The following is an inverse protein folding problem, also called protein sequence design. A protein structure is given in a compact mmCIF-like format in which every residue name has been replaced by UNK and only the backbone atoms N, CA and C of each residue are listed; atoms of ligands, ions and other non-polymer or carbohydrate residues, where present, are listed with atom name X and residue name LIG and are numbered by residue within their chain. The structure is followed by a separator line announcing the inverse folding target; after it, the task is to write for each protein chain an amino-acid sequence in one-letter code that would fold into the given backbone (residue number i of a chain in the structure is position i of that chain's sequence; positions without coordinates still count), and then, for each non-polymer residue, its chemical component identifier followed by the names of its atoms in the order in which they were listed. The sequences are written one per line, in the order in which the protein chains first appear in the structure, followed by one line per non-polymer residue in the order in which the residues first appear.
data_IF_022538951622
#
_entry.id   IF_022538951622
#
_cell.length_a   1.000
_cell.length_b   1.000
_cell.length_c   1.000
_cell.angle_alpha   90.00
_cell.angle_beta   90.00
_cell.angle_gamma   90.00
#
_symmetry.space_group_name_H-M   'P 1'
#
loop_
_entity.id
_entity.type
_entity.pdbx_description
1 polymer ?
#
# COMPACT_ATOMS: atom_id res chain seq x y z
N UNK A 1 26.31 -3.42 -0.46
CA UNK A 1 27.09 -4.33 -1.45
C UNK A 1 26.44 -3.98 -2.69
N UNK A 2 27.34 -3.57 -3.43
CA UNK A 2 27.32 -2.96 -5.13
C UNK A 2 27.70 -4.05 -5.83
N UNK A 3 26.85 -4.74 -6.75
CA UNK A 3 26.67 -5.61 -7.92
C UNK A 3 26.78 -4.64 -9.02
N UNK A 4 28.02 -4.17 -10.09
CA UNK A 4 27.30 -2.91 -10.97
C UNK A 4 26.50 -2.05 -10.32
N UNK A 5 26.10 -1.77 -11.45
CA UNK A 5 25.23 -0.57 -11.36
C UNK A 5 23.80 -1.23 -10.42
N UNK A 6 23.54 -2.27 -9.72
CA UNK A 6 22.54 -2.55 -8.80
C UNK A 6 22.89 -3.02 -7.31
N UNK A 7 22.31 -2.05 -6.73
CA UNK A 7 22.51 -1.78 -4.93
C UNK A 7 21.34 -3.34 -4.31
N UNK A 8 22.25 -3.87 -4.00
CA UNK A 8 21.52 -4.69 -2.33
C UNK A 8 21.92 -4.07 -1.33
N UNK A 9 20.73 -3.37 -1.06
CA UNK A 9 20.40 -3.06 0.03
C UNK A 9 19.58 -3.91 1.47
N UNK A 10 20.10 -3.36 2.48
CA UNK A 10 19.66 -4.40 3.60
C UNK A 10 17.63 -4.29 4.05
N UNK A 11 17.32 -3.36 3.32
CA UNK A 11 15.78 -2.97 3.16
C UNK A 11 15.31 -4.50 2.25
N UNK A 12 16.23 -4.79 1.26
CA UNK A 12 15.60 -5.71 0.30
C UNK A 12 16.13 -7.22 0.45
N UNK A 13 16.85 -7.41 1.31
CA UNK A 13 17.61 -8.23 2.05
C UNK A 13 16.41 -8.81 3.04
N UNK A 14 15.76 -7.69 3.86
CA UNK A 14 15.01 -8.03 4.84
C UNK A 14 13.52 -8.35 4.10
N UNK A 15 13.44 -7.56 3.22
CA UNK A 15 12.07 -8.22 2.37
C UNK A 15 11.83 -9.44 1.90
N UNK A 16 12.91 -9.73 1.01
CA UNK A 16 13.07 -11.72 0.69
C UNK A 16 12.76 -12.50 1.91
N UNK A 17 13.42 -12.16 3.25
CA UNK A 17 13.37 -12.97 4.13
C UNK A 17 11.78 -12.63 5.03
N UNK A 18 10.92 -11.53 4.86
CA UNK A 18 10.09 -11.46 5.31
C UNK A 18 8.69 -12.31 4.30
N UNK A 19 9.01 -12.45 3.38
CA UNK A 19 8.58 -13.24 2.31
C UNK A 19 8.72 -14.72 2.69
N UNK A 20 9.47 -14.94 2.74
CA UNK A 20 10.62 -16.61 3.35
C UNK A 20 9.74 -16.88 4.27
N UNK A 21 9.63 -15.86 5.11
CA UNK A 21 8.99 -16.32 6.72
C UNK A 21 7.35 -16.57 6.17
N UNK A 22 6.75 -15.56 5.39
CA UNK A 22 5.31 -15.49 5.00
C UNK A 22 4.82 -17.10 4.51
N UNK A 23 6.12 -17.27 3.20
CA UNK A 23 5.62 -19.22 2.58
C UNK A 23 6.04 -20.13 3.38
N UNK A 24 6.94 -20.01 4.83
CA UNK A 24 7.27 -21.10 5.67
C UNK A 24 5.62 -21.33 6.65
N UNK A 25 5.33 -20.27 7.35
CA UNK A 25 4.14 -20.22 8.07
C UNK A 25 3.06 -20.57 7.38
N UNK A 26 2.57 -20.46 6.25
CA UNK A 26 1.40 -20.78 5.13
C UNK A 26 1.65 -22.17 4.89
N UNK A 27 3.18 -23.14 4.51
CA UNK A 27 3.00 -23.92 4.39
C UNK A 27 2.80 -24.99 5.74
N UNK A 28 3.43 -24.45 7.03
CA UNK A 28 3.60 -25.79 7.91
C UNK A 28 1.91 -25.60 8.75
N UNK A 29 1.21 -24.53 8.38
CA UNK A 29 0.20 -23.91 8.93
C UNK A 29 -0.94 -24.65 7.73
N UNK A 30 -0.69 -25.01 6.49
CA UNK A 30 -1.65 -25.90 6.02
C UNK A 30 -2.29 -24.99 5.39
N UNK A 31 -2.45 -23.33 5.34
CA UNK A 31 -3.69 -22.64 5.37
C UNK A 31 -3.44 -22.26 3.79
N UNK A 32 -2.93 -22.80 2.77
CA UNK A 32 -2.66 -22.94 1.46
C UNK A 32 -1.74 -21.64 0.81
N UNK A 33 -2.20 -20.63 -0.35
CA UNK A 33 -1.41 -19.91 -1.04
C UNK A 33 -0.61 -18.65 -0.17
N UNK A 34 0.66 -18.19 0.26
CA UNK A 34 1.46 -16.91 1.00
C UNK A 34 0.84 -16.10 -0.30
N UNK A 35 0.17 -16.13 -1.07
CA UNK A 35 0.57 -14.46 -1.88
C UNK A 35 -0.14 -13.12 -1.29
N UNK A 36 -1.24 -13.10 -0.25
CA UNK A 36 -1.63 -12.09 0.53
C UNK A 36 -0.46 -11.34 1.53
N UNK A 37 -0.72 -12.62 2.54
CA UNK A 37 0.65 -12.36 3.37
C UNK A 37 2.04 -11.74 2.55
N UNK A 38 2.55 -12.29 1.58
CA UNK A 38 3.51 -12.03 1.24
C UNK A 38 3.94 -10.52 0.49
N UNK A 39 2.61 -10.17 -0.18
CA UNK A 39 2.33 -9.02 -0.65
C UNK A 39 2.23 -7.75 0.68
N UNK A 40 1.32 -8.54 1.45
CA UNK A 40 1.03 -7.02 2.55
C UNK A 40 2.83 -6.99 3.41
N UNK A 41 3.33 -8.20 3.16
CA UNK A 41 4.84 -7.83 4.02
C UNK A 41 5.69 -7.13 3.23
N UNK A 42 5.66 -7.00 1.62
CA UNK A 42 6.54 -6.38 1.02
C UNK A 42 6.00 -4.53 1.34
N UNK A 43 4.46 -4.47 1.13
CA UNK A 43 4.42 -3.54 1.25
C UNK A 43 4.18 -2.80 2.10
N UNK A 44 4.57 -3.36 3.61
CA UNK A 44 4.34 -2.93 5.09
C UNK A 44 6.17 -2.41 5.12
N UNK A 45 7.00 -3.16 4.40
CA UNK A 45 8.74 -3.11 5.00
C UNK A 45 9.25 -1.95 4.45
N UNK A 46 9.85 -1.31 5.06
CA UNK A 46 10.14 0.27 5.08
C UNK A 46 11.95 -0.10 5.59
N UNK A 47 12.50 1.16 5.09
CA UNK A 47 13.96 1.17 6.32
C UNK A 47 13.66 1.28 7.56
N UNK A 48 12.89 2.21 8.19
CA UNK A 48 12.64 2.37 9.50
C UNK A 48 11.39 1.88 9.81
N UNK A 49 11.15 1.71 11.30
CA UNK A 49 10.25 1.08 11.95
C UNK A 49 8.92 1.28 12.27
N UNK A 50 9.19 3.02 12.52
CA UNK A 50 7.92 3.55 12.97
C UNK A 50 7.44 4.05 11.15
N UNK A 51 8.03 3.98 10.10
CA UNK A 51 7.05 3.96 8.78
C UNK A 51 6.63 2.70 8.02
N UNK A 52 7.59 1.44 8.60
CA UNK A 52 6.84 -0.10 8.05
C UNK A 52 5.59 -0.08 9.03
N UNK A 53 5.19 0.67 10.40
CA UNK A 53 4.19 0.47 11.43
C UNK A 53 2.76 1.51 10.28
N UNK A 54 3.22 2.46 10.12
CA UNK A 54 2.76 3.14 9.64
C UNK A 54 1.71 2.91 8.01
N UNK A 55 2.65 2.36 7.06
CA UNK A 55 2.65 1.78 6.16
C UNK A 55 1.53 0.29 6.44
N UNK A 56 2.02 -0.53 7.54
CA UNK A 56 1.09 -1.80 7.61
C UNK A 56 -0.15 -1.41 8.30
N UNK A 57 -0.06 -0.21 9.17
CA UNK A 57 -1.67 -0.20 9.92
C UNK A 57 -2.24 0.61 8.17
N UNK A 58 -1.73 1.14 7.50
CA UNK A 58 -1.94 1.66 5.72
C UNK A 58 -2.76 0.84 5.31
N UNK A 59 -2.26 -0.52 4.52
CA UNK A 59 -2.26 -1.87 4.50
C UNK A 59 -3.60 -2.18 4.65
N UNK A 60 -3.77 -2.64 6.47
CA UNK A 60 -4.67 -3.45 7.33
C UNK A 60 -5.95 -2.47 6.75
N UNK A 61 -6.07 -1.52 7.10
CA UNK A 61 -7.31 -0.63 7.02
C UNK A 61 -7.73 -0.69 6.04
N UNK A 62 -6.87 -0.52 4.40
CA UNK A 62 -7.32 -0.13 3.22
C UNK A 62 -7.67 -1.38 2.50
N UNK A 63 -7.26 -2.52 2.95
CA UNK A 63 -7.48 -4.29 2.85
C UNK A 63 -9.20 -4.61 3.17
N UNK A 64 -8.97 -4.23 4.62
CA UNK A 64 -10.40 -4.27 5.26
C UNK A 64 -11.58 -3.30 5.15
N UNK A 65 -11.58 -2.58 4.53
CA UNK A 65 -12.64 -1.46 3.66
C UNK A 65 -12.75 -1.97 2.33
N UNK A 66 -11.54 -2.49 1.49
CA UNK A 66 -12.10 -3.30 0.22
C UNK A 66 -12.77 -4.48 0.41
N UNK A 67 -12.12 -5.12 1.27
CA UNK A 67 -12.69 -6.66 1.38
C UNK A 67 -14.27 -6.59 2.11
N UNK A 68 -14.37 -5.01 2.90
CA UNK A 68 -15.77 -5.17 3.68
C UNK A 68 -17.06 -5.02 2.09
N UNK A 69 -16.55 -3.62 1.24
CA UNK A 69 -16.87 -3.16 0.56
C UNK A 69 -17.45 -4.16 -0.77
N UNK A 70 -16.52 -4.90 -1.05
CA UNK A 70 -16.82 -6.25 -2.08
C UNK A 70 -17.14 -7.35 -2.01
N UNK A 71 -17.67 -7.52 -0.32
CA UNK A 71 -18.82 -8.35 0.76
C UNK A 71 -20.29 -7.57 0.75
N UNK A 72 -20.02 -6.54 0.71
CA UNK A 72 -21.44 -5.70 0.76
C UNK A 72 -21.78 -5.86 -0.57
N UNK A 73 -21.29 -5.62 -1.59
CA UNK A 73 -21.70 -5.00 -2.97
C UNK A 73 -22.45 -6.79 -3.45
N UNK A 74 -21.46 -7.71 -3.32
CA UNK A 74 -22.03 -9.51 -3.50
C UNK A 74 -22.82 -9.68 -2.92
N UNK A 75 -23.14 -9.16 -1.74
CA UNK A 75 -24.80 -9.50 -0.79
C UNK A 75 -26.06 -8.70 -2.27
N UNK A 76 -25.75 -7.26 -2.12
CA UNK A 76 -26.62 -6.92 -3.28
C UNK A 76 -26.64 -7.42 -4.18
N UNK A 77 -25.61 -7.64 -5.36
CA UNK A 77 -25.81 -8.37 -6.55
C UNK A 77 -26.45 -9.50 -6.67
N UNK A 78 -26.47 -10.52 -5.25
CA UNK A 78 -27.45 -11.68 -5.49
C UNK A 78 -28.53 -11.38 -5.15
N UNK A 79 -28.97 -10.00 -4.48
CA UNK A 79 -30.53 -9.66 -4.37
C UNK A 79 -31.52 -9.44 -5.81
N UNK A 80 -30.47 -8.67 -6.39
CA UNK A 80 -30.95 -7.87 -7.71
C UNK A 80 -30.74 -8.07 -8.82
N UNK A 81 -30.33 -9.57 -9.35
CA UNK A 81 -30.12 -10.69 -10.66
C UNK A 81 -29.49 -9.96 -11.76
N UNK A 82 -29.52 -8.71 -11.37
CA UNK A 82 -29.28 -7.88 -12.54
C UNK A 82 -27.57 -7.56 -12.94
N UNK A 83 -26.70 -8.16 -13.37
CA UNK A 83 -25.20 -8.49 -13.22
C UNK A 83 -24.77 -7.49 -13.96
N UNK A 84 -25.21 -7.28 -15.33
CA UNK A 84 -24.57 -6.05 -16.02
C UNK A 84 -24.49 -4.10 -15.90
N UNK A 85 -25.62 -4.02 -15.18
CA UNK A 85 -26.02 -2.59 -14.68
C UNK A 85 -25.66 -2.52 -13.12
N UNK A 86 -25.30 -3.41 -11.99
CA UNK A 86 -24.63 -3.66 -10.79
C UNK A 86 -22.94 -3.29 -11.16
N UNK A 87 -22.24 -4.18 -12.52
CA UNK A 87 -21.17 -3.99 -12.34
C UNK A 87 -21.04 -2.97 -13.24
N UNK A 88 -21.64 -1.80 -14.06
CA UNK A 88 -20.87 -0.89 -14.79
C UNK A 88 -21.31 0.64 -14.04
N UNK A 89 -22.76 0.06 -13.32
CA UNK A 89 -22.73 1.51 -12.28
C UNK A 89 -22.47 1.43 -10.71
N UNK A 90 -22.50 0.00 -10.05
CA UNK A 90 -22.33 0.25 -9.02
C UNK A 90 -20.75 -0.30 -8.34
N UNK A 91 -19.95 -0.86 -9.20
CA UNK A 91 -17.86 -1.01 -9.07
C UNK A 91 -17.56 0.62 -8.84
N UNK A 92 -18.11 1.38 -9.60
CA UNK A 92 -17.74 2.93 -9.96
C UNK A 92 -18.08 3.78 -8.79
N UNK A 93 -19.40 3.46 -8.50
CA UNK A 93 -20.23 4.16 -7.33
C UNK A 93 -19.54 3.76 -6.15
N UNK A 94 -19.04 2.41 -6.07
CA UNK A 94 -18.30 1.76 -4.55
C UNK A 94 -16.58 2.49 -4.74
N UNK A 95 -15.78 2.57 -5.55
CA UNK A 95 -15.30 3.03 -5.73
C UNK A 95 -14.84 4.63 -5.69
N UNK A 96 -15.71 5.16 -5.93
CA UNK A 96 -15.43 6.78 -5.11
C UNK A 96 -16.36 6.74 -4.10
N UNK A 97 -17.23 5.87 -3.32
CA UNK A 97 -17.43 5.86 -1.91
C UNK A 97 -16.11 5.43 -0.90
N UNK A 98 -15.29 4.42 -1.36
CA UNK A 98 -14.27 4.25 -0.72
C UNK A 98 -12.82 5.26 -0.91
N UNK A 99 -13.23 6.48 -1.99
CA UNK A 99 -12.65 7.66 -1.82
C UNK A 99 -13.06 8.63 -0.86
N UNK A 100 -14.05 8.63 -1.10
CA UNK A 100 -14.97 9.72 0.20
C UNK A 100 -14.65 9.57 1.46
N UNK A 101 -15.29 7.66 2.10
CA UNK A 101 -14.49 8.00 3.02
C UNK A 101 -13.58 7.33 3.70
N UNK A 102 -12.13 7.42 2.43
CA UNK A 102 -11.10 6.81 3.10
C UNK A 102 -10.85 8.81 3.18
N UNK A 103 -10.73 9.71 2.55
CA UNK A 103 -10.77 11.42 2.55
C UNK A 103 -11.44 11.77 3.95
N UNK A 104 -12.99 11.67 3.86
CA UNK A 104 -13.62 12.47 5.07
C UNK A 104 -12.72 11.53 6.68
N UNK A 105 -11.98 10.33 6.98
CA UNK A 105 -11.12 9.75 7.83
C UNK A 105 -9.57 10.27 7.96
N UNK A 106 -9.52 11.26 6.62
CA UNK A 106 -7.96 11.63 6.87
C UNK A 106 -7.15 10.65 6.37
N UNK A 107 -7.59 9.30 5.64
CA UNK A 107 -6.59 8.17 5.77
C UNK A 107 -6.67 7.75 4.17
N UNK A 108 -6.02 9.12 3.29
CA UNK A 108 -5.74 9.25 2.15
C UNK A 108 -4.52 7.87 1.65
N UNK A 109 -3.95 7.67 2.68
CA UNK A 109 -2.48 6.64 2.38
C UNK A 109 -3.24 5.06 1.74
N UNK A 110 -4.49 5.10 2.48
CA UNK A 110 -4.85 3.89 1.91
C UNK A 110 -5.70 3.42 0.99
N UNK A 111 -5.98 4.37 0.26
CA UNK A 111 -7.32 4.46 -1.10
C UNK A 111 -6.83 3.53 -1.82
N UNK A 112 -5.69 3.62 -2.66
CA UNK A 112 -5.10 2.52 -3.76
C UNK A 112 -5.23 1.42 -2.87
N UNK A 113 -4.92 0.55 -1.69
CA UNK A 113 -4.68 -0.72 -1.33
C UNK A 113 -6.31 -0.98 -1.04
N UNK A 114 -7.09 0.56 -0.79
CA UNK A 114 -8.72 -0.12 -0.89
C UNK A 114 -9.42 -0.27 -1.91
N UNK A 115 -9.04 0.67 -2.62
CA UNK A 115 -9.86 0.10 -4.28
C UNK A 115 -9.26 -0.91 -5.38
N UNK A 116 -7.81 -1.36 -4.82
CA UNK A 116 -7.08 -2.09 -5.34
C UNK A 116 -7.80 -3.47 -4.74
N UNK A 117 -8.32 -3.60 -3.87
CA UNK A 117 -8.57 -4.90 -2.98
C UNK A 117 -10.07 -5.21 -3.62
N UNK A 118 -10.89 -3.84 -3.12
CA UNK A 118 -12.27 -3.91 -3.82
C UNK A 118 -12.05 -4.67 -5.05
N UNK A 119 -11.36 -4.11 -6.36
CA UNK A 119 -11.50 -4.45 -7.64
C UNK A 119 -11.04 -5.98 -7.83
N UNK A 120 -9.74 -6.43 -7.44
CA UNK A 120 -9.37 -7.55 -7.12
C UNK A 120 -10.74 -8.87 -6.61
N UNK A 121 -11.06 -8.93 -5.70
CA UNK A 121 -11.94 -9.55 -5.44
C UNK A 121 -13.70 -9.96 -6.16
N UNK A 122 -13.88 -8.33 -6.40
CA UNK A 122 -14.55 -8.14 -7.01
C UNK A 122 -14.85 -9.08 -8.56
N UNK A 123 -13.58 -9.04 -9.19
CA UNK A 123 -13.46 -9.25 -10.81
C UNK A 123 -12.25 -10.84 -10.62
N UNK A 124 -11.77 -11.15 -9.81
CA UNK A 124 -10.80 -12.42 -9.64
C UNK A 124 -11.88 -13.18 -8.97
N UNK A 125 -12.87 -13.15 -8.02
CA UNK A 125 -13.13 -14.17 -7.29
C UNK A 125 -14.69 -14.41 -7.25
N UNK A 126 -15.31 -15.74 -7.36
CA UNK A 126 -16.44 -15.96 -8.00
C UNK A 126 -17.19 -15.48 -6.75
N UNK A 127 -18.93 -15.13 -7.30
CA UNK A 127 -19.98 -14.79 -6.09
C UNK A 127 -20.39 -15.42 -4.82
N UNK A 128 -19.78 -16.24 -5.01
CA UNK A 128 -20.16 -17.82 -3.76
C UNK A 128 -19.31 -17.98 -3.21
N UNK A 129 -17.91 -17.60 -3.65
CA UNK A 129 -16.56 -17.67 -2.33
C UNK A 129 -16.04 -16.85 -2.05
N UNK A 130 -16.72 -15.20 -2.30
CA UNK A 130 -16.44 -13.88 -2.14
C UNK A 130 -16.07 -13.58 -0.58
N UNK A 131 -16.83 -13.90 0.39
CA UNK A 131 -17.22 -13.49 1.75
C UNK A 131 -16.14 -14.07 2.54
N UNK A 132 -15.90 -15.56 2.33
CA UNK A 132 -14.90 -16.40 2.68
C UNK A 132 -13.63 -15.64 2.35
N UNK A 133 -13.52 -15.37 1.04
CA UNK A 133 -11.87 -15.23 0.50
C UNK A 133 -11.90 -13.61 1.17
N UNK A 134 -13.00 -12.84 1.17
CA UNK A 134 -12.74 -11.66 1.66
C UNK A 134 -11.98 -11.20 3.32
N UNK A 135 -12.39 -12.04 3.88
CA UNK A 135 -12.36 -12.66 5.35
C UNK A 135 -10.77 -13.38 5.89
N UNK A 136 -10.40 -14.19 4.64
CA UNK A 136 -9.11 -14.64 4.87
C UNK A 136 -8.14 -13.41 4.12
N UNK A 137 -8.13 -12.90 3.39
CA UNK A 137 -7.86 -11.68 2.92
C UNK A 137 -7.52 -11.05 4.01
N UNK A 138 -8.21 -10.39 4.67
CA UNK A 138 -7.99 -9.97 6.12
C UNK A 138 -6.99 -10.37 6.96
N UNK A 139 -6.91 -11.67 7.28
CA UNK A 139 -6.31 -12.16 8.00
C UNK A 139 -5.00 -12.12 7.42
N UNK A 140 -4.60 -12.56 6.09
CA UNK A 140 -3.93 -13.08 5.26
C UNK A 140 -3.28 -11.19 5.40
N UNK A 141 -3.84 -10.30 5.28
CA UNK A 141 -3.16 -8.93 5.12
C UNK A 141 -2.36 -8.88 6.78
N UNK A 142 -3.21 -9.06 8.01
CA UNK A 142 -2.52 -8.87 9.27
C UNK A 142 -1.37 -9.62 9.53
N UNK A 143 -1.67 -11.31 8.99
CA UNK A 143 -0.59 -12.21 9.21
C UNK A 143 0.86 -11.83 8.25
N UNK A 144 0.74 -10.91 7.17
CA UNK A 144 2.18 -10.16 6.57
C UNK A 144 2.35 -8.96 6.79
N UNK A 145 1.55 -8.32 7.64
CA UNK A 145 1.95 -6.95 8.23
C UNK A 145 2.54 -7.09 9.71
N UNK A 146 2.02 -8.07 9.91
CA UNK A 146 2.91 -8.59 11.39
C UNK A 146 4.28 -8.94 11.26
N UNK A 147 4.58 -9.76 10.13
CA UNK A 147 5.58 -10.60 9.51
C UNK A 147 6.92 -9.68 9.41
N UNK A 148 6.11 -8.90 8.61
CA UNK A 148 6.97 -7.51 8.10
C UNK A 148 7.72 -6.88 9.19
N UNK A 149 6.69 -6.23 10.30
CA UNK A 149 7.20 -5.10 11.66
C UNK A 149 8.10 -6.24 12.28
N UNK A 150 7.54 -7.44 12.47
CA UNK A 150 8.62 -8.47 13.00
C UNK A 150 10.25 -8.52 12.31
N UNK A 151 10.00 -9.00 11.57
CA UNK A 151 11.51 -8.84 10.29
C UNK A 151 12.18 -7.61 10.58
N UNK A 152 11.49 -6.24 10.71
CA UNK A 152 12.01 -5.18 10.72
C UNK A 152 12.79 -4.30 11.70
N UNK A 153 11.87 -5.60 12.89
CA UNK A 153 12.69 -5.15 14.32
C UNK A 153 13.72 -5.76 14.41
N UNK A 154 13.70 -7.28 14.46
CA UNK A 154 14.71 -8.06 13.99
C UNK A 154 15.82 -8.27 13.52
N UNK A 155 15.94 -7.67 12.35
CA UNK A 155 16.80 -7.31 11.42
C UNK A 155 17.59 -5.76 11.39
N UNK A 156 18.17 -5.23 12.27
CA UNK A 156 18.85 -3.66 12.29
C UNK A 156 19.73 -3.52 11.09
N UNK A 157 19.10 -2.13 10.46
CA UNK A 157 20.35 -1.38 9.56
C UNK A 157 22.05 -1.14 10.05
N UNK A 158 22.74 -1.51 9.55
CA UNK A 158 23.87 -1.06 9.59
C UNK A 158 24.02 0.53 9.94
N UNK A 159 24.46 1.12 10.52
CA UNK A 159 24.42 2.67 10.62
C UNK A 159 25.46 2.93 9.57
N UNK A 160 26.27 2.91 8.87
CA UNK A 160 27.04 2.98 7.71
C UNK A 160 26.04 3.32 6.41
N UNK A 161 24.92 2.75 5.98
CA UNK A 161 24.16 2.53 5.13
C UNK A 161 23.19 3.31 5.08
N UNK A 162 22.67 3.25 6.95
CA UNK A 162 21.80 4.57 7.15
C UNK A 162 21.73 5.76 6.70
N UNK A 163 23.15 6.05 7.22
CA UNK A 163 23.78 7.63 6.84
C UNK A 163 24.28 7.92 5.15
N UNK A 164 24.38 5.98 4.56
CA UNK A 164 24.48 6.61 3.34
C UNK A 164 22.75 7.31 2.77
N UNK A 165 22.33 6.24 2.90
CA UNK A 165 20.52 6.71 2.63
C UNK A 165 20.27 7.84 2.74
N UNK A 166 20.20 8.59 4.24
CA UNK A 166 20.04 9.88 4.50
C UNK A 166 20.74 11.13 3.88
N UNK A 167 21.88 10.94 3.26
CA UNK A 167 22.64 11.40 2.67
C UNK A 167 22.58 11.97 1.36
N UNK A 168 21.74 10.56 0.40
CA UNK A 168 20.74 10.55 -0.95
C UNK A 168 20.02 11.43 -0.55
N UNK A 169 19.39 11.33 0.43
CA UNK A 169 17.24 11.88 0.67
C UNK A 169 18.09 13.28 0.65
N UNK A 170 18.97 13.39 1.73
CA UNK A 170 19.27 14.98 1.79
C UNK A 170 19.29 15.70 0.19
N UNK A 171 20.25 15.38 -0.56
CA UNK A 171 20.55 15.31 -1.63
C UNK A 171 19.47 15.53 -2.65
N UNK A 172 18.01 14.65 -2.77
CA UNK A 172 17.30 15.03 -3.20
C UNK A 172 16.34 15.92 -3.05
N UNK A 173 16.31 16.07 -1.75
CA UNK A 173 15.24 17.46 -1.11
C UNK A 173 15.83 18.76 -1.22
N UNK A 174 17.27 18.79 -1.64
CA UNK A 174 18.00 19.51 -1.70
C UNK A 174 17.64 20.20 -3.28
N UNK A 175 17.86 19.20 -3.86
CA UNK A 175 17.60 19.53 -5.48
C UNK A 175 15.78 20.20 -5.64
N UNK A 176 15.15 19.67 -5.21
CA UNK A 176 13.33 20.10 -4.94
C UNK A 176 13.14 21.80 -4.25
N UNK A 177 14.17 21.71 -2.93
CA UNK A 177 14.28 23.06 -2.78
C UNK A 177 14.84 24.18 -3.56
N UNK A 178 15.50 23.60 -4.11
CA UNK A 178 16.44 24.99 -5.06
C UNK A 178 15.39 25.00 -6.58
N UNK A 179 14.77 23.96 -6.62
CA UNK A 179 13.91 24.06 -7.89
C UNK A 179 12.57 24.86 -7.57
N UNK A 180 11.61 24.78 -6.69
CA UNK A 180 10.89 25.29 -6.02
C UNK A 180 11.67 26.83 -5.94
N UNK A 181 12.37 27.50 -4.93
CA UNK A 181 12.99 28.85 -5.34
C UNK A 181 12.75 29.78 -6.68
N UNK A 182 13.60 28.37 -7.38
CA UNK A 182 13.24 29.01 -9.11
C UNK A 182 12.10 29.65 -9.38
N UNK A 183 11.47 28.82 -9.45
CA UNK A 183 10.01 28.85 -9.19
C UNK A 183 9.24 30.05 -8.43
N UNK A 184 9.61 30.15 -7.23
CA UNK A 184 8.98 31.77 -6.71
C UNK A 184 9.94 32.60 -7.43
N UNK A 185 10.59 32.51 -7.12
CA UNK A 185 11.64 33.79 -7.77
C UNK A 185 11.21 34.31 -9.46
N UNK A 186 10.56 33.03 -10.31
CA UNK A 186 10.16 33.35 -11.75
C UNK A 186 8.28 33.91 -11.59
N UNK A 187 7.53 33.68 -10.09
CA UNK A 187 6.45 33.80 -9.99
C UNK A 187 6.58 35.39 -9.83
N UNK A 188 7.34 35.77 -9.36
CA UNK A 188 7.60 37.20 -8.21
C UNK A 188 8.07 38.17 -9.53
N UNK A 189 8.68 38.01 -10.18
CA UNK A 189 9.02 38.97 -11.79
C UNK A 189 7.57 38.61 -12.47
N UNK A 190 7.04 37.87 -12.62
CA UNK A 190 5.87 37.92 -13.65
C UNK A 190 4.81 38.81 -12.54
N UNK A 191 4.95 38.73 -11.55
CA UNK A 191 3.74 39.70 -10.37
C UNK A 191 4.01 41.02 -10.40
N UNK A 192 5.75 41.27 -10.81
CA UNK A 192 6.04 42.62 -10.60
C UNK A 192 6.15 43.11 -12.27
N UNK A 193 6.08 42.14 -13.46
CA UNK A 193 5.62 42.51 -14.35
C UNK A 193 4.48 43.17 -15.17
N UNK A 194 3.19 42.36 -14.34
CA UNK A 194 1.94 42.86 -14.45
C UNK A 194 1.92 43.96 -13.86
N UNK A 195 2.27 44.55 -12.56
CA UNK A 195 1.67 45.93 -11.96
C UNK A 195 2.19 46.83 -12.73
N UNK A 196 2.98 46.89 -13.88
CA UNK A 196 3.89 47.65 -14.45
C UNK A 196 2.93 48.31 -15.96
N UNK A 197 1.94 47.69 -15.95
CA UNK A 197 1.44 47.65 -17.43
C UNK A 197 0.31 48.19 -17.07
#
# INVERSE_FOLDING_TARGET
MELGNFRLGMRTIKTGIAVAVCILLFHYSGRGTAMIASLSAVFALRQDMETTVKFGKSRILGNTLGALLAALFILLYRSSGNLFILEVIGVPVAVMLIIVICDGINYNSGIIGAIATLLIIYFSIPPNETIIYALERVFDTFIGTFVAVAVNHLIKVPAHEEVADLKEELSDIQTEENELNVLLTKKENEKKNQETD
#
